data_IF_607826125200
#
_entry.id   IF_607826125200
#
_cell.length_a   1.000
_cell.length_b   1.000
_cell.length_c   1.000
_cell.angle_alpha   90.00
_cell.angle_beta   90.00
_cell.angle_gamma   90.00
#
_symmetry.space_group_name_H-M   'P 1'
#
loop_
_entity.id
_entity.type
_entity.pdbx_description
1 polymer ?
#
# COMPACT_ATOMS: atom_id res chain seq x y z
N UNK A 1 -16.46 0.41 -10.78
CA UNK A 1 -15.41 0.61 -9.97
C UNK A 1 -14.68 2.00 -9.96
N UNK A 2 -14.34 2.73 -8.65
CA UNK A 2 -14.07 3.77 -8.49
C UNK A 2 -12.22 4.32 -8.27
N UNK A 3 -11.97 4.82 -9.03
CA UNK A 3 -10.59 5.27 -9.66
C UNK A 3 -9.94 6.30 -8.81
N UNK A 4 -9.44 6.25 -8.17
CA UNK A 4 -8.59 7.36 -7.23
C UNK A 4 -6.78 7.63 -7.70
N UNK A 5 -6.21 8.51 -7.50
CA UNK A 5 -4.95 8.63 -7.71
C UNK A 5 -4.03 9.15 -6.30
N UNK A 6 -2.72 8.88 -6.13
CA UNK A 6 -2.52 9.30 -4.59
C UNK A 6 -1.02 9.93 -5.54
N UNK A 7 -0.49 10.89 -4.34
CA UNK A 7 0.89 11.85 -4.56
C UNK A 7 2.32 10.99 -4.28
N UNK A 8 2.96 11.00 -5.41
CA UNK A 8 4.09 10.40 -5.25
C UNK A 8 5.07 11.31 -4.73
N UNK A 9 5.17 12.67 -4.34
CA UNK A 9 6.04 12.89 -3.38
C UNK A 9 6.53 12.20 -2.14
N UNK A 10 7.82 11.67 -1.87
CA UNK A 10 8.27 10.83 -0.99
C UNK A 10 7.95 11.29 0.45
N UNK A 11 7.58 10.34 0.82
CA UNK A 11 7.95 10.93 3.00
C UNK A 11 8.11 9.49 3.54
N UNK A 12 8.04 10.22 4.73
CA UNK A 12 9.16 8.95 6.04
C UNK A 12 7.59 8.14 6.53
N UNK A 13 7.66 6.88 7.27
CA UNK A 13 6.93 6.13 7.73
C UNK A 13 6.06 6.81 8.71
N UNK A 14 7.05 7.86 9.26
CA UNK A 14 6.21 8.33 10.43
C UNK A 14 5.27 9.37 9.84
N UNK A 15 5.87 10.24 8.61
CA UNK A 15 5.01 11.30 8.27
C UNK A 15 3.57 9.97 7.49
N UNK A 16 3.87 8.72 6.91
CA UNK A 16 2.42 8.36 6.38
C UNK A 16 1.82 7.98 7.47
N UNK A 17 2.44 7.42 8.37
CA UNK A 17 1.06 7.54 9.33
C UNK A 17 0.18 8.52 10.38
N UNK A 18 1.14 9.72 10.39
CA UNK A 18 0.10 10.72 10.61
C UNK A 18 -0.79 10.98 9.42
N UNK A 19 -0.54 11.38 8.44
CA UNK A 19 -1.36 11.43 7.03
C UNK A 19 -2.72 10.68 7.19
N UNK A 20 -2.64 9.05 7.97
CA UNK A 20 -2.97 7.76 7.72
C UNK A 20 -4.33 8.34 9.27
N UNK A 21 -3.60 8.63 10.09
CA UNK A 21 -4.37 9.15 11.62
C UNK A 21 -5.40 9.86 11.28
N UNK A 22 -5.07 10.73 10.50
CA UNK A 22 -5.45 12.50 10.53
C UNK A 22 -7.05 11.95 9.77
N UNK A 23 -6.50 11.04 8.11
CA UNK A 23 -7.49 10.84 7.33
C UNK A 23 -8.34 9.51 7.74
N UNK A 24 -7.90 9.07 9.04
CA UNK A 24 -8.74 7.73 9.63
C UNK A 24 -8.42 6.72 8.54
N UNK A 25 -7.61 6.74 7.90
CA UNK A 25 -7.73 5.28 6.65
C UNK A 25 -7.16 4.42 7.00
N UNK A 26 -7.59 3.16 7.25
CA UNK A 26 -7.09 2.02 7.40
C UNK A 26 -5.79 1.03 6.85
N UNK A 27 -5.89 2.02 5.51
CA UNK A 27 -4.40 1.52 4.76
C UNK A 27 -3.84 3.01 4.41
N UNK A 28 -2.70 3.43 4.38
CA UNK A 28 -2.57 4.35 3.30
C UNK A 28 -1.04 4.09 2.27
N UNK A 29 -1.27 4.38 1.26
CA UNK A 29 -0.25 4.32 0.33
C UNK A 29 0.30 5.33 -0.04
N UNK A 30 1.95 5.44 -0.06
CA UNK A 30 2.87 6.30 -0.38
C UNK A 30 3.91 5.98 -1.25
N UNK A 31 5.27 6.99 -1.20
CA UNK A 31 6.13 6.61 -2.00
C UNK A 31 6.91 6.89 -0.54
N UNK A 32 8.16 5.55 -0.48
CA UNK A 32 8.54 5.80 0.96
C UNK A 32 9.91 6.77 0.37
N UNK A 33 10.55 7.37 1.15
CA UNK A 33 11.08 8.24 1.19
C UNK A 33 13.04 7.88 1.06
N UNK A 34 13.04 6.35 1.78
CA UNK A 34 14.75 6.11 1.71
C UNK A 34 14.84 5.22 0.58
N UNK A 35 14.11 4.44 0.03
CA UNK A 35 14.01 3.30 -0.82
C UNK A 35 13.54 4.34 -2.55
N UNK A 36 12.97 5.31 -1.86
CA UNK A 36 12.10 5.60 -3.69
C UNK A 36 10.93 4.63 -3.65
N UNK A 37 9.96 4.20 -3.20
CA UNK A 37 9.54 2.63 -3.79
C UNK A 37 8.06 2.75 -2.74
N UNK A 38 7.35 2.60 -3.30
CA UNK A 38 6.11 2.69 -3.03
C UNK A 38 5.38 1.47 -1.98
N UNK A 39 4.99 1.84 -1.51
CA UNK A 39 4.96 1.39 0.27
C UNK A 39 3.20 1.37 0.61
N UNK A 40 2.66 0.71 1.03
CA UNK A 40 1.15 1.05 1.84
C UNK A 40 1.60 0.11 3.39
N UNK A 41 0.89 1.58 4.25
CA UNK A 41 1.31 1.37 5.89
C UNK A 41 -0.11 1.31 5.84
N UNK A 42 -0.10 0.07 7.24
CA UNK A 42 -1.59 -0.62 7.14
C UNK A 42 -1.90 -0.75 8.94
N UNK A 43 -2.43 -1.09 9.43
CA UNK A 43 -2.59 -1.08 11.38
C UNK A 43 -3.18 -2.92 10.83
N UNK A 44 -1.59 -3.28 12.07
CA UNK A 44 -1.77 -5.11 12.42
C UNK A 44 -0.38 -5.21 12.70
N UNK A 45 -0.81 -6.13 12.86
CA UNK A 45 0.84 -7.20 13.73
C UNK A 45 1.46 -6.88 14.85
N UNK A 46 1.95 -7.12 15.17
CA UNK A 46 2.88 -7.61 16.79
C UNK A 46 2.89 -5.79 17.00
N UNK A 47 3.39 -4.92 15.78
CA UNK A 47 3.97 -4.00 16.37
C UNK A 47 2.69 -2.51 16.14
N UNK A 48 1.98 -3.22 16.20
CA UNK A 48 0.50 -2.42 15.69
C UNK A 48 0.62 -1.74 13.90
N UNK A 49 1.80 -1.78 13.69
CA UNK A 49 1.78 -1.29 12.08
C UNK A 49 2.54 -2.06 11.58
N UNK A 50 2.11 -2.33 10.04
CA UNK A 50 2.83 -3.08 9.44
C UNK A 50 2.66 -1.97 8.26
N UNK A 51 4.42 -2.68 7.40
CA UNK A 51 4.78 -1.81 5.67
C UNK A 51 4.74 -2.85 4.83
N UNK A 52 4.18 -3.14 3.50
CA UNK A 52 4.18 -3.87 2.61
C UNK A 52 4.83 -2.83 1.65
N UNK A 53 5.93 -3.15 0.95
CA UNK A 53 6.67 -2.38 -0.04
C UNK A 53 6.65 -3.47 -1.58
N UNK A 54 6.78 -2.59 -2.35
CA UNK A 54 7.26 -3.49 -3.79
C UNK A 54 8.23 -4.70 -3.64
N UNK A 55 9.35 -4.41 -3.29
CA UNK A 55 10.00 -5.25 -2.70
C UNK A 55 10.78 -5.54 -1.24
N UNK A 56 10.92 -6.55 -0.52
CA UNK A 56 10.96 -6.07 0.83
C UNK A 56 12.37 -5.89 1.19
N UNK A 57 12.89 -4.86 2.07
CA UNK A 57 14.06 -4.33 2.64
C UNK A 57 14.49 -4.28 4.06
N UNK A 58 15.08 -4.37 4.34
CA UNK A 58 15.38 -4.10 5.52
C UNK A 58 15.26 -2.99 6.36
N UNK A 59 15.02 -2.39 7.65
CA UNK A 59 14.33 -1.16 8.00
C UNK A 59 16.01 -0.12 7.94
N UNK A 60 17.08 -0.44 8.06
CA UNK A 60 18.26 0.28 7.53
C UNK A 60 17.86 1.05 6.28
N UNK A 61 17.28 0.87 5.34
CA UNK A 61 17.06 0.67 4.03
C UNK A 61 16.22 1.77 3.88
N UNK A 62 15.16 2.18 4.96
CA UNK A 62 14.08 3.21 4.71
C UNK A 62 14.60 4.54 5.48
N UNK A 63 13.93 5.63 5.22
CA UNK A 63 13.94 6.92 5.83
C UNK A 63 14.29 6.52 7.34
N UNK A 64 14.76 7.03 8.19
CA UNK A 64 14.60 7.03 9.94
C UNK A 64 13.02 7.59 10.07
N UNK A 65 12.79 6.62 10.87
CA UNK A 65 11.30 6.67 11.42
C UNK A 65 11.34 5.90 13.11
N UNK A 66 10.57 6.20 14.12
CA UNK A 66 10.34 6.22 15.49
C UNK A 66 9.20 4.92 15.41
N UNK A 67 8.34 5.13 14.35
CA UNK A 67 6.80 4.27 14.66
C UNK A 67 7.07 2.68 14.69
N UNK A 68 6.81 2.28 15.62
CA UNK A 68 6.89 0.91 16.08
C UNK A 68 6.25 -0.22 14.39
N UNK A 69 6.79 -0.61 13.88
CA UNK A 69 7.02 -1.37 12.68
C UNK A 69 7.44 -2.56 12.15
N UNK A 70 6.37 -3.25 11.40
CA UNK A 70 6.95 -4.64 10.90
C UNK A 70 6.45 -4.78 9.86
N UNK A 71 8.02 -5.14 9.06
CA UNK A 71 8.02 -4.73 7.31
C UNK A 71 7.85 -6.18 6.74
N UNK A 72 6.74 -6.35 5.91
CA UNK A 72 5.89 -7.79 5.34
C UNK A 72 7.16 -8.23 4.60
N UNK A 73 7.55 -9.30 4.69
CA UNK A 73 8.27 -10.11 4.41
C UNK A 73 8.03 -10.69 2.54
N UNK A 74 6.94 -10.34 2.13
CA UNK A 74 6.23 -10.60 0.98
C UNK A 74 6.20 -9.60 -0.50
N UNK A 75 7.03 -9.59 -1.40
CA UNK A 75 6.90 -8.84 -2.24
C UNK A 75 5.54 -8.23 -3.07
N UNK A 76 5.01 -7.38 -3.76
CA UNK A 76 3.81 -7.23 -4.37
C UNK A 76 3.74 -8.16 -5.56
N UNK A 77 2.68 -8.83 -5.52
CA UNK A 77 2.42 -9.73 -6.87
C UNK A 77 1.93 -8.68 -8.18
N UNK A 78 2.59 -9.62 -9.13
CA UNK A 78 2.48 -8.55 -10.32
C UNK A 78 1.12 -9.43 -11.00
N UNK A 79 -0.29 -8.63 -11.01
CA UNK A 79 -1.24 -9.26 -11.66
C UNK A 79 -2.04 -8.43 -12.64
N UNK A 80 -2.85 -9.07 -13.44
CA UNK A 80 -4.08 -7.87 -14.10
C UNK A 80 -4.66 -7.32 -12.98
N UNK A 81 -5.83 -6.14 -13.42
CA UNK A 81 -6.64 -5.98 -12.70
C UNK A 81 -7.77 -6.72 -12.40
N UNK A 82 -8.44 -7.93 -13.27
CA UNK A 82 -9.06 -8.80 -13.12
C UNK A 82 -8.44 -10.32 -12.29
N UNK A 83 -7.47 -10.54 -12.21
CA UNK A 83 -6.61 -11.30 -11.21
C UNK A 83 -6.53 -10.44 -10.08
N UNK A 84 -6.40 -9.50 -10.06
CA UNK A 84 -6.24 -8.78 -8.62
C UNK A 84 -7.91 -9.15 -7.90
N UNK A 85 -8.58 -8.37 -8.29
CA UNK A 85 -9.97 -8.45 -8.37
C UNK A 85 -10.80 -10.05 -7.81
N UNK A 86 -10.46 -11.06 -8.41
CA UNK A 86 -10.51 -12.45 -8.24
C UNK A 86 -9.99 -12.66 -7.09
N UNK A 87 -8.38 -12.63 -6.91
CA UNK A 87 -7.55 -12.68 -5.57
C UNK A 87 -8.26 -12.44 -4.34
N UNK A 88 -8.51 -10.15 -4.49
CA UNK A 88 -9.36 -10.32 -3.29
C UNK A 88 -10.48 -10.78 -2.59
N UNK A 89 -11.37 -11.16 -3.93
CA UNK A 89 -12.56 -11.96 -3.39
C UNK A 89 -12.22 -13.49 -2.89
N UNK A 90 -11.02 -14.22 -3.22
CA UNK A 90 -11.12 -15.41 -3.19
C UNK A 90 -10.22 -15.29 -1.39
N UNK A 91 -9.60 -14.62 -1.68
CA UNK A 91 -8.96 -14.50 -0.06
C UNK A 91 -9.62 -13.66 1.26
N UNK A 92 -10.76 -12.93 0.69
CA UNK A 92 -11.31 -12.31 1.46
C UNK A 92 -10.76 -11.30 2.18
N UNK A 93 -10.21 -10.47 1.88
CA UNK A 93 -9.14 -9.59 1.89
C UNK A 93 -9.61 -8.24 2.53
N UNK A 94 -9.96 -7.24 2.97
CA UNK A 94 -9.86 -5.62 2.89
C UNK A 94 -9.26 -4.98 1.82
N UNK A 95 -8.23 -5.30 1.37
CA UNK A 95 -7.45 -4.14 0.17
C UNK A 95 -6.32 -5.71 0.06
N UNK A 96 -5.92 -5.14 -1.54
CA UNK A 96 -4.91 -5.99 -2.08
C UNK A 96 -3.72 -4.89 -2.52
N UNK A 97 -2.39 -5.12 -2.45
CA UNK A 97 -1.51 -4.14 -3.07
C UNK A 97 -0.91 -5.32 -3.96
N UNK A 98 -1.05 -4.75 -4.89
CA UNK A 98 0.13 -5.04 -6.66
C UNK A 98 0.06 -3.98 -7.19
N UNK A 99 1.59 -4.74 -8.22
CA UNK A 99 1.87 -4.57 -9.17
C UNK A 99 0.85 -3.98 -10.25
N UNK A 100 0.27 -3.53 -11.04
CA UNK A 100 -0.93 -3.66 -12.38
C UNK A 100 0.26 -4.45 -13.33
N UNK A 101 0.14 -5.42 -14.15
CA UNK A 101 0.73 -6.12 -15.32
C UNK A 101 0.62 -5.22 -16.37
N UNK A 102 -0.52 -4.85 -16.66
CA UNK A 102 -0.47 -3.37 -17.71
C UNK A 102 0.06 -2.43 -17.90
N UNK A 103 0.86 -1.42 -16.64
CA UNK A 103 0.72 -0.47 -16.43
C UNK A 103 1.96 -0.05 -15.59
N UNK A 104 2.56 -1.42 -15.21
CA UNK A 104 3.78 -1.77 -14.40
C UNK A 104 3.57 -0.49 -12.88
N UNK A 105 2.41 -0.05 -12.87
CA UNK A 105 2.51 0.71 -11.45
C UNK A 105 2.27 0.26 -10.29
N UNK A 106 2.48 0.53 -8.98
CA UNK A 106 2.18 -0.01 -7.68
C UNK A 106 0.81 0.43 -7.41
N UNK A 107 0.07 -0.17 -6.74
CA UNK A 107 -1.50 0.30 -6.77
C UNK A 107 -2.31 -0.57 -5.97
N UNK A 108 -3.18 -0.03 -5.10
CA UNK A 108 -3.81 -1.20 -4.32
C UNK A 108 -5.30 -1.15 -4.77
N UNK A 109 -6.03 -2.30 -4.41
CA UNK A 109 -7.21 -2.49 -5.10
C UNK A 109 -8.12 -2.90 -3.52
N UNK A 110 -9.65 -2.25 -3.22
CA UNK A 110 -9.87 -2.18 -1.82
C UNK A 110 -11.50 -2.37 -1.65
N UNK A 111 -11.98 -2.73 -1.08
CA UNK A 111 -13.32 -2.89 -1.08
C UNK A 111 -13.82 -1.40 -0.27
N UNK A 112 -15.11 -1.71 -0.75
CA UNK A 112 -15.87 -0.46 -0.40
C UNK A 112 -16.93 -0.85 0.32
N UNK A 113 -17.43 0.15 1.29
CA UNK A 113 -18.48 -0.21 2.03
C UNK A 113 -19.57 -0.81 1.35
N UNK A 114 -19.91 0.02 0.11
CA UNK A 114 -21.28 -0.44 -0.76
C UNK A 114 -21.11 -1.47 -1.55
N UNK A 115 -20.01 -2.31 -1.71
CA UNK A 115 -19.92 -3.80 -2.22
C UNK A 115 -19.33 -3.73 -2.98
N UNK A 116 -18.75 -2.38 -3.62
CA UNK A 116 -18.30 -1.71 -5.18
C UNK A 116 -16.49 -2.09 -4.87
N UNK A 117 -15.52 -2.12 -5.75
CA UNK A 117 -14.35 -2.07 -5.65
C UNK A 117 -13.60 -0.49 -5.74
N UNK A 118 -12.71 -0.33 -4.79
CA UNK A 118 -11.68 1.14 -5.54
C UNK A 118 -10.64 0.34 -5.71
N UNK A 119 -10.08 1.79 -6.25
CA UNK A 119 -8.64 1.65 -7.00
C UNK A 119 -7.88 2.59 -6.80
N UNK A 120 -6.44 2.77 -6.23
CA UNK A 120 -5.38 3.35 -5.74
C UNK A 120 -4.40 3.19 -6.73
N UNK A 121 -4.13 4.35 -7.74
CA UNK A 121 -2.84 4.22 -8.02
C UNK A 121 -2.18 5.62 -8.34
N UNK A 122 -0.58 5.44 -8.76
CA UNK A 122 0.20 6.50 -8.55
C UNK A 122 -0.25 7.47 -9.62
N UNK A 123 -0.19 8.91 -9.09
CA UNK A 123 -0.71 10.26 -9.90
C UNK A 123 0.07 10.00 -11.79
N UNK A 124 0.89 9.49 -12.00
CA UNK A 124 1.13 9.46 -13.21
C UNK A 124 1.12 8.36 -13.82
N UNK A 125 0.63 7.60 -13.22
CA UNK A 125 0.30 6.06 -14.31
C UNK A 125 -1.26 6.15 -14.44
#
# INVERSE_FOLDING_TARGET
MRRKSYSMAPCSVDEAAVEMEMLDYDFHLFTEKGTRSAGVLYRGGPTGYRLALVAPVTEDRLSPFELPLTISPHPAPCLTEEAAIERLGLLDLPFLFYIDAARGCASVLYRRYDGHYGLLTPASC
#
